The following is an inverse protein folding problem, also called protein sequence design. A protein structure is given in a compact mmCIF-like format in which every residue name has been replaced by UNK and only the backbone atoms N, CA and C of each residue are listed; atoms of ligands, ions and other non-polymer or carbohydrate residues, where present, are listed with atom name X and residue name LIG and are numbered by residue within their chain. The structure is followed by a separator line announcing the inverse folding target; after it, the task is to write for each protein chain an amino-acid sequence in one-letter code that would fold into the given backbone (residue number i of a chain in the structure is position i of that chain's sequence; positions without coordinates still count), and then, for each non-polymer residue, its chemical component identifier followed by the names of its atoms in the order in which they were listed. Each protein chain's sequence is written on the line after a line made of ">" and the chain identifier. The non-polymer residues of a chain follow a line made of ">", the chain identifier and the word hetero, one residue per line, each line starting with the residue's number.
data_IF_922239078358
#
_entry.id   IF_922239078358
#
_cell.length_a   1.000
_cell.length_b   1.000
_cell.length_c   1.000
_cell.angle_alpha   90.00
_cell.angle_beta   90.00
_cell.angle_gamma   90.00
#
_symmetry.space_group_name_H-M   'P 1'
#
loop_
_entity.id
_entity.type
_entity.pdbx_description
1 polymer ?
#
# COMPACT_ATOMS: atom_id res chain seq x y z
N UNK A 1 -6.66 10.91 -0.88
CA UNK A 1 -5.26 10.08 -0.96
C UNK A 1 -4.68 9.24 0.55
N UNK A 2 -5.00 10.24 1.37
CA UNK A 2 -4.65 9.54 2.83
C UNK A 2 -5.45 8.23 3.14
N UNK A 3 -6.64 8.13 3.27
CA UNK A 3 -7.26 6.44 3.47
C UNK A 3 -7.07 5.88 2.63
N UNK A 4 -6.78 6.15 0.96
CA UNK A 4 -6.70 5.38 -0.17
C UNK A 4 -4.81 4.65 0.42
N UNK A 5 -4.16 5.25 0.93
CA UNK A 5 -2.16 4.74 0.73
C UNK A 5 -2.98 4.21 2.57
N UNK A 6 -3.90 4.36 3.47
CA UNK A 6 -3.32 3.38 4.34
C UNK A 6 -4.40 2.30 4.13
N UNK A 7 -5.17 1.85 3.60
CA UNK A 7 -6.08 1.00 2.92
C UNK A 7 -5.26 0.24 2.26
N UNK A 8 -4.16 0.82 1.27
CA UNK A 8 -2.95 -0.07 0.25
C UNK A 8 -2.03 -0.52 0.98
N UNK A 9 -1.51 0.17 2.23
CA UNK A 9 -0.94 -0.92 2.88
C UNK A 9 -1.06 -1.93 3.97
N UNK A 10 -2.52 -1.89 4.43
CA UNK A 10 -3.49 -3.35 5.16
C UNK A 10 -3.62 -4.04 4.14
N UNK A 11 -4.03 -3.88 2.60
CA UNK A 11 -4.24 -4.82 1.94
C UNK A 11 -3.13 -6.12 1.52
N UNK A 12 -1.99 -5.99 1.40
CA UNK A 12 -0.73 -6.86 1.73
C UNK A 12 -0.46 -7.82 2.91
N UNK A 13 -0.90 -7.12 3.88
CA UNK A 13 -1.16 -7.52 5.03
C UNK A 13 -1.68 -8.71 5.60
N UNK A 14 -3.64 -8.24 5.41
CA UNK A 14 -4.49 -8.97 5.19
C UNK A 14 -4.08 -9.95 4.31
N UNK A 15 -4.05 -9.82 2.94
CA UNK A 15 -3.59 -10.98 1.88
C UNK A 15 -2.38 -11.75 2.32
N UNK A 16 -1.56 -11.71 3.00
CA UNK A 16 -0.40 -12.01 3.67
C UNK A 16 -0.81 -13.67 4.56
N UNK A 17 -1.66 -12.94 5.43
CA UNK A 17 -2.34 -13.11 6.74
C UNK A 17 -3.63 -14.13 6.08
N UNK A 18 -4.70 -14.07 5.24
CA UNK A 18 -5.62 -14.79 4.32
C UNK A 18 -4.89 -15.74 4.27
N UNK A 19 -3.98 -15.96 2.93
CA UNK A 19 -2.95 -16.38 1.98
C UNK A 19 -2.62 -17.68 2.97
N UNK A 20 -2.01 -17.31 4.51
CA UNK A 20 -1.23 -18.23 5.15
C UNK A 20 -2.46 -19.18 5.75
N UNK A 21 -3.90 -18.60 6.51
CA UNK A 21 -4.41 -19.38 6.41
C UNK A 21 -5.28 -19.99 5.42
N UNK A 22 -5.79 -19.78 4.19
CA UNK A 22 -6.20 -20.57 3.16
C UNK A 22 -5.11 -20.57 2.13
N UNK A 23 -4.37 -21.28 2.29
CA UNK A 23 -3.30 -22.01 1.62
C UNK A 23 -3.54 -21.98 -0.04
N UNK A 24 -4.96 -22.59 -0.55
CA UNK A 24 -5.38 -22.68 -1.72
C UNK A 24 -5.40 -21.38 -2.72
N UNK A 25 -5.67 -19.74 -1.51
CA UNK A 25 -5.79 -19.22 -2.02
C UNK A 25 -4.52 -18.34 -2.32
N UNK A 26 -3.75 -18.61 -2.00
CA UNK A 26 -2.16 -17.58 -1.42
C UNK A 26 -2.03 -17.25 -2.67
N UNK A 27 -2.06 -18.00 -3.98
CA UNK A 27 -1.77 -17.64 -5.66
C UNK A 27 -2.50 -16.58 -6.17
N UNK A 28 -3.33 -16.69 -5.74
CA UNK A 28 -4.70 -15.49 -6.40
C UNK A 28 -4.38 -14.16 -5.64
N UNK A 29 -4.59 -14.68 -4.33
CA UNK A 29 -4.29 -13.32 -3.38
C UNK A 29 -3.05 -12.21 -3.70
N UNK A 30 -1.79 -12.90 -4.01
CA UNK A 30 -0.37 -12.29 -3.72
C UNK A 30 -0.84 -11.61 -5.41
N UNK A 31 -1.29 -12.24 -6.52
CA UNK A 31 -1.32 -11.77 -7.54
C UNK A 31 -2.85 -10.49 -7.58
N UNK A 32 -3.57 -10.89 -7.14
CA UNK A 32 -4.60 -9.72 -6.64
C UNK A 32 -3.76 -8.36 -6.03
N UNK A 33 -3.18 -8.67 -4.54
CA UNK A 33 -2.25 -7.45 -4.41
C UNK A 33 -1.02 -6.98 -4.69
N UNK A 34 -0.46 -7.72 -6.09
CA UNK A 34 0.62 -7.02 -7.01
C UNK A 34 -0.33 -5.99 -7.81
N UNK A 35 -1.63 -6.68 -8.54
CA UNK A 35 -2.51 -5.25 -9.12
C UNK A 35 -3.03 -4.36 -8.73
N UNK A 36 -2.94 -4.49 -7.19
CA UNK A 36 -3.75 -3.71 -6.55
C UNK A 36 -2.39 -2.11 -6.01
N UNK A 37 -1.28 -2.95 -5.87
CA UNK A 37 0.20 -2.18 -5.68
C UNK A 37 0.19 -1.23 -7.12
N UNK A 38 0.15 -1.84 -7.84
CA UNK A 38 0.70 -1.31 -9.27
C UNK A 38 0.03 -0.19 -9.31
N UNK A 39 -1.41 -0.76 -9.66
CA UNK A 39 -2.45 0.64 -9.68
C UNK A 39 -2.04 1.79 -8.70
N UNK A 40 -1.92 1.04 -7.16
CA UNK A 40 -1.55 2.61 -6.74
C UNK A 40 -0.42 3.71 -6.78
N UNK A 41 0.61 2.36 -7.29
CA UNK A 41 2.12 3.09 -8.16
C UNK A 41 1.27 4.18 -8.98
N UNK A 42 0.56 3.99 -9.94
CA UNK A 42 -0.02 4.81 -11.13
C UNK A 42 -0.76 5.96 -10.77
N UNK A 43 -1.68 5.52 -9.75
CA UNK A 43 -2.20 7.07 -8.62
C UNK A 43 -1.28 7.63 -8.27
N UNK A 44 -0.38 7.27 -7.68
CA UNK A 44 0.59 7.93 -6.96
C UNK A 44 1.38 9.12 -7.72
N UNK A 45 1.99 8.14 -9.04
CA UNK A 45 2.60 8.74 -9.88
C UNK A 45 2.14 10.21 -10.75
N UNK A 46 0.67 10.32 -10.98
CA UNK A 46 -0.27 11.17 -11.08
C UNK A 46 -0.46 12.19 -9.85
N UNK A 47 0.24 12.17 -8.98
CA UNK A 47 -0.06 12.91 -8.00
C UNK A 47 1.15 14.02 -8.18
N UNK A 48 1.58 15.31 -7.98
CA UNK A 48 2.06 16.65 -8.27
C UNK A 48 3.06 16.52 -6.80
N UNK A 49 1.75 17.14 -5.71
CA UNK A 49 2.53 16.99 -4.65
C UNK A 49 2.98 15.64 -3.57
N UNK A 50 3.80 15.60 -2.52
CA UNK A 50 3.67 14.46 -1.51
C UNK A 50 2.27 14.30 -0.64
N UNK A 51 2.32 13.01 -0.59
CA UNK A 51 0.89 12.66 0.61
C UNK A 51 1.93 12.24 1.78
N UNK A 52 1.67 13.18 3.24
CA UNK A 52 2.29 12.89 4.39
C UNK A 52 1.52 12.06 4.62
N UNK A 53 1.34 11.14 5.66
CA UNK A 53 0.94 10.72 6.77
C UNK A 53 1.27 10.38 7.90
N UNK A 54 0.62 11.43 8.72
CA UNK A 54 1.19 10.79 10.43
C UNK A 54 0.56 9.61 11.23
N UNK A 55 0.85 8.54 11.06
CA UNK A 55 0.46 7.51 11.52
C UNK A 55 0.37 7.52 13.52
N UNK A 56 1.88 8.05 14.00
CA UNK A 56 1.47 8.03 15.25
C UNK A 56 1.85 9.84 15.99
N UNK A 57 1.74 10.07 16.76
CA UNK A 57 1.21 11.71 17.41
C UNK A 57 2.77 12.31 16.48
N UNK A 58 3.14 13.61 17.28
CA UNK A 58 4.40 14.35 16.86
C UNK A 58 5.47 13.81 16.69
N UNK A 59 6.00 12.85 17.65
CA UNK A 59 7.19 12.23 16.97
C UNK A 59 7.45 10.73 17.05
N UNK A 60 6.41 10.50 16.64
CA UNK A 60 5.79 9.17 16.01
C UNK A 60 6.21 8.87 14.49
N UNK A 61 5.80 7.69 13.93
CA UNK A 61 6.09 7.64 12.36
C UNK A 61 5.21 8.08 11.22
N UNK A 62 6.16 9.04 10.98
CA UNK A 62 5.25 9.86 9.24
C UNK A 62 5.97 8.31 8.10
N UNK A 63 4.54 8.72 7.32
CA UNK A 63 4.93 7.78 5.90
C UNK A 63 4.77 8.59 5.29
N UNK A 64 5.56 9.12 4.56
CA UNK A 64 5.56 10.17 3.28
C UNK A 64 5.59 9.09 1.94
N UNK A 65 4.63 9.35 0.94
CA UNK A 65 4.13 8.83 -0.22
C UNK A 65 4.50 9.78 -1.17
N UNK A 66 5.37 9.85 -2.24
CA UNK A 66 6.15 11.03 -3.29
C UNK A 66 6.68 9.48 -4.62
N UNK A 67 6.74 10.62 -5.51
CA UNK A 67 6.79 9.96 -6.70
C UNK A 67 8.31 8.84 -6.72
N UNK A 68 8.94 9.38 -5.66
CA UNK A 68 10.26 8.10 -5.33
C UNK A 68 9.42 6.59 -5.01
N UNK A 69 8.75 6.89 -4.10
CA UNK A 69 8.27 5.97 -3.25
C UNK A 69 7.04 5.24 -4.44
N UNK A 70 6.68 5.94 -5.26
CA UNK A 70 5.82 5.26 -5.95
C UNK A 70 6.94 4.31 -7.20
N UNK A 71 7.58 4.64 -7.50
CA UNK A 71 8.64 4.08 -8.14
C UNK A 71 8.99 2.39 -7.32
N UNK A 72 9.50 2.69 -6.74
CA UNK A 72 9.55 1.38 -5.31
C UNK A 72 8.58 0.76 -5.42
N UNK A 73 7.09 0.77 -5.04
CA UNK A 73 6.40 0.16 -4.89
C UNK A 73 5.71 -0.40 -6.39
#
# INVERSE_FOLDING_TARGET
>A
MNTLTIAWIVVPFLSGFIGYLLSRWAKYLSLITSIISLAYSLLLFSQSSPITLNLLDNYGVKLVADQLSAYFI
#
